data_IF_333093322264
#
_entry.id   IF_333093322264
#
_cell.length_a   1.000
_cell.length_b   1.000
_cell.length_c   1.000
_cell.angle_alpha   90.00
_cell.angle_beta   90.00
_cell.angle_gamma   90.00
#
_symmetry.space_group_name_H-M   'P 1'
#
loop_
_entity.id
_entity.type
_entity.pdbx_description
1 polymer ?
#
# COMPACT_ATOMS: atom_id res chain seq x y z
N UNK A 1 -35.55 -27.80 16.13
CA UNK A 1 -34.12 -27.78 16.09
C UNK A 1 -34.15 -27.18 14.50
N UNK A 2 -33.77 -25.71 14.60
CA UNK A 2 -33.42 -24.72 13.48
C UNK A 2 -32.66 -24.57 12.29
N UNK A 3 -31.91 -25.46 12.06
CA UNK A 3 -30.47 -24.94 10.99
C UNK A 3 -30.36 -23.50 10.59
N UNK A 4 -29.55 -23.57 10.91
CA UNK A 4 -29.04 -21.86 10.53
C UNK A 4 -28.35 -22.06 9.11
N UNK A 5 -28.70 -21.22 7.95
CA UNK A 5 -28.92 -21.23 6.42
C UNK A 5 -27.07 -20.49 7.17
N UNK A 6 -25.76 -20.98 6.59
CA UNK A 6 -24.85 -19.82 6.01
C UNK A 6 -25.16 -19.30 4.64
N UNK A 7 -25.48 -17.98 5.04
CA UNK A 7 -25.42 -17.02 3.28
C UNK A 7 -24.21 -17.35 2.69
N UNK A 8 -24.05 -17.89 1.93
CA UNK A 8 -23.06 -18.06 0.70
C UNK A 8 -23.23 -16.70 0.22
N UNK A 9 -22.53 -15.52 0.71
CA UNK A 9 -21.67 -14.25 -0.13
C UNK A 9 -21.64 -14.75 -1.02
N UNK A 10 -22.25 -14.28 -2.20
CA UNK A 10 -21.71 -14.30 -4.02
C UNK A 10 -20.62 -13.16 -3.61
N UNK A 11 -19.57 -13.23 -3.86
CA UNK A 11 -18.41 -12.54 -3.81
C UNK A 11 -18.78 -11.91 -5.38
N UNK A 12 -19.72 -10.93 -5.80
CA UNK A 12 -19.56 -9.87 -6.59
C UNK A 12 -18.50 -8.95 -6.84
N UNK A 13 -18.23 -9.40 -8.07
CA UNK A 13 -16.35 -8.34 -8.94
C UNK A 13 -17.30 -6.87 -9.01
N UNK A 14 -17.01 -6.01 -8.23
CA UNK A 14 -17.45 -4.62 -8.67
C UNK A 14 -17.15 -4.05 -9.64
N UNK A 15 -15.87 -4.43 -9.79
CA UNK A 15 -15.13 -3.71 -11.21
C UNK A 15 -13.82 -4.11 -11.67
N UNK A 16 -13.62 -3.68 -12.88
CA UNK A 16 -12.36 -4.37 -13.17
C UNK A 16 -11.21 -2.98 -13.20
N UNK A 17 -9.63 -3.13 -12.49
CA UNK A 17 -9.06 -2.23 -12.59
C UNK A 17 -7.31 -2.53 -12.95
N UNK A 18 -7.15 -1.60 -14.09
CA UNK A 18 -5.87 -2.06 -14.74
C UNK A 18 -4.58 -1.23 -13.98
N UNK A 19 -3.30 -1.99 -13.20
CA UNK A 19 -2.86 -0.95 -12.38
C UNK A 19 -0.97 -1.43 -13.66
N UNK A 20 -0.68 0.02 -13.18
CA UNK A 20 0.60 0.02 -14.08
C UNK A 20 1.91 -0.68 -12.90
N UNK A 21 1.20 -1.31 -12.36
CA UNK A 21 2.26 -2.16 -10.98
C UNK A 21 1.92 -3.51 -10.56
N UNK A 22 2.45 -4.35 -9.87
CA UNK A 22 2.03 -5.21 -9.08
C UNK A 22 1.17 -4.71 -7.35
N UNK A 23 0.31 -4.86 -7.42
CA UNK A 23 -0.25 -4.22 -5.81
C UNK A 23 0.70 -5.33 -4.73
N UNK A 24 1.46 -4.52 -3.97
CA UNK A 24 2.08 -5.54 -2.80
C UNK A 24 1.39 -5.49 -1.39
N UNK A 25 0.70 -4.26 -0.98
CA UNK A 25 0.34 -4.09 0.20
C UNK A 25 -0.98 -3.23 0.33
N UNK A 26 -2.25 -3.01 0.83
CA UNK A 26 -2.85 -2.07 1.06
C UNK A 26 -3.82 -1.65 2.69
N UNK A 27 -4.01 -0.85 2.46
CA UNK A 27 -4.94 -0.56 3.69
C UNK A 27 -5.58 0.24 3.79
N UNK A 28 -6.99 0.53 4.95
CA UNK A 28 -7.59 1.51 4.80
C UNK A 28 -7.46 3.04 5.63
N UNK A 29 -7.77 4.02 5.39
CA UNK A 29 -7.27 5.13 5.49
C UNK A 29 -8.40 5.82 5.98
N UNK A 30 -9.95 5.84 5.41
CA UNK A 30 -10.73 5.51 6.21
C UNK A 30 -12.46 4.77 5.14
N UNK A 31 -13.59 5.02 5.55
CA UNK A 31 -14.48 3.91 5.39
C UNK A 31 -15.04 3.65 3.97
N UNK A 32 -14.17 5.32 2.97
CA UNK A 32 -13.98 5.32 1.38
C UNK A 32 -12.92 5.31 1.01
N UNK A 33 -12.10 5.28 1.57
CA UNK A 33 -10.64 5.27 1.27
C UNK A 33 -9.78 4.61 1.40
N UNK A 34 -8.78 4.10 0.58
CA UNK A 34 -7.95 3.01 0.53
C UNK A 34 -6.45 3.25 0.55
N UNK A 35 -5.44 3.07 0.62
CA UNK A 35 -3.66 2.98 -0.04
C UNK A 35 -3.89 1.79 -0.28
N UNK A 36 -2.99 1.76 -1.13
CA UNK A 36 -2.85 0.41 -2.58
C UNK A 36 -0.87 1.06 -2.48
N UNK A 37 -0.03 0.19 -1.95
CA UNK A 37 1.29 -0.17 -2.35
C UNK A 37 1.73 -0.70 -4.16
N UNK A 38 2.27 -0.15 -5.10
CA UNK A 38 2.25 -0.78 -6.26
C UNK A 38 3.88 -0.82 -6.51
N UNK A 39 4.55 -1.95 -6.57
CA UNK A 39 5.75 -2.82 -6.78
C UNK A 39 6.00 -2.17 -8.31
N UNK A 40 6.98 -1.53 -9.02
CA UNK A 40 7.07 -1.80 -10.67
C UNK A 40 8.51 -2.45 -10.66
N UNK A 41 8.51 -3.51 -11.04
CA UNK A 41 9.83 -4.29 -11.48
C UNK A 41 10.53 -3.41 -12.51
N UNK A 42 9.81 -3.19 -13.40
CA UNK A 42 10.19 -2.34 -14.81
C UNK A 42 10.73 -0.89 -14.73
N UNK A 43 10.23 -0.27 -13.71
CA UNK A 43 10.10 1.42 -13.49
C UNK A 43 10.50 1.57 -12.00
N UNK A 44 12.11 1.95 -11.54
CA UNK A 44 12.25 2.01 -9.87
C UNK A 44 11.45 3.19 -9.17
N UNK A 45 10.33 3.57 -9.97
CA UNK A 45 9.20 4.26 -9.67
C UNK A 45 8.15 3.61 -8.81
N UNK A 46 8.19 3.09 -7.63
CA UNK A 46 7.35 2.55 -6.95
C UNK A 46 6.48 3.38 -6.22
N UNK A 47 4.84 3.29 -6.07
CA UNK A 47 4.31 4.12 -5.94
C UNK A 47 3.09 3.77 -4.78
N UNK A 48 2.32 4.73 -4.14
CA UNK A 48 1.32 4.44 -3.33
C UNK A 48 -0.11 4.87 -3.85
N UNK A 49 -0.75 4.13 -4.61
CA UNK A 49 -2.08 4.71 -4.82
C UNK A 49 -3.05 4.59 -4.28
N UNK A 50 -3.99 5.87 -3.78
CA UNK A 50 -5.26 6.45 -2.96
C UNK A 50 -6.45 6.08 -3.75
N UNK A 51 -7.42 5.29 -3.39
CA UNK A 51 -8.59 4.58 -4.04
C UNK A 51 -9.54 5.10 -3.28
N UNK A 52 -10.43 5.90 -3.90
CA UNK A 52 -11.49 6.10 -3.32
C UNK A 52 -12.67 5.54 -3.52
N UNK A 53 -13.61 4.51 -3.01
CA UNK A 53 -14.98 3.78 -3.22
C UNK A 53 -15.98 4.63 -3.21
N UNK A 54 -16.85 5.20 -4.39
CA UNK A 54 -17.88 6.11 -4.78
C UNK A 54 -18.38 5.21 -5.84
N UNK A 55 -20.26 5.30 -4.89
CA UNK A 55 -20.97 4.36 -5.79
C UNK A 55 -20.98 3.05 -6.58
N UNK A 56 -20.59 2.33 -5.65
CA UNK A 56 -19.54 1.05 -5.75
C UNK A 56 -18.59 0.67 -7.53
N UNK A 57 -17.82 1.99 -7.37
CA UNK A 57 -16.79 1.96 -7.93
C UNK A 57 -15.92 2.24 -7.55
N UNK A 58 -14.39 2.09 -7.58
CA UNK A 58 -13.15 2.69 -7.43
C UNK A 58 -12.96 3.46 -8.27
N UNK A 59 -12.04 4.30 -7.88
CA UNK A 59 -11.36 5.65 -8.08
C UNK A 59 -10.11 5.99 -7.62
N UNK A 60 -9.23 5.94 -8.65
CA UNK A 60 -7.67 6.73 -7.96
C UNK A 60 -8.01 8.24 -8.12
N UNK A 61 -8.04 8.34 -6.72
CA UNK A 61 -7.86 9.86 -6.32
C UNK A 61 -6.22 10.59 -6.61
N UNK A 62 -5.48 10.01 -5.71
CA UNK A 62 -4.18 10.73 -5.58
C UNK A 62 -3.05 9.32 -5.63
N UNK A 63 -1.67 9.99 -5.93
CA UNK A 63 -0.52 8.91 -5.90
C UNK A 63 0.41 9.42 -4.98
N UNK A 64 1.13 9.08 -4.40
CA UNK A 64 2.41 9.34 -3.67
C UNK A 64 3.83 8.17 -4.59
N UNK A 65 4.49 9.14 -5.47
CA UNK A 65 5.53 8.42 -5.73
C UNK A 65 7.02 8.26 -4.57
N UNK A 66 7.01 6.85 -4.43
CA UNK A 66 8.10 6.39 -3.40
C UNK A 66 9.85 6.67 -4.25
N UNK A 67 10.72 6.68 -3.47
CA UNK A 67 12.01 7.09 -3.75
C UNK A 67 12.57 5.81 -3.41
N UNK A 68 12.20 4.78 -2.86
CA UNK A 68 12.27 3.25 -2.75
C UNK A 68 11.72 1.93 -2.79
N UNK A 69 11.71 1.10 -2.62
CA UNK A 69 10.98 0.00 -2.98
C UNK A 69 9.45 -0.18 -1.85
N UNK A 70 8.67 -1.20 -2.58
CA UNK A 70 7.20 -0.87 -1.09
C UNK A 70 7.50 -2.27 -1.64
N UNK A 71 6.82 -2.79 -0.43
CA UNK A 71 6.33 -4.39 -0.08
C UNK A 71 4.84 -4.33 0.85
N UNK A 72 4.61 -3.34 1.68
CA UNK A 72 3.18 -3.14 2.98
C UNK A 72 3.41 -2.05 3.32
N UNK A 73 2.16 -1.87 3.82
CA UNK A 73 1.48 -0.03 4.37
C UNK A 73 0.55 -0.61 4.99
N UNK A 74 0.90 0.60 6.27
CA UNK A 74 -0.31 0.73 7.38
C UNK A 74 -0.58 1.92 7.48
N UNK A 75 -1.74 2.35 8.14
CA UNK A 75 -2.34 3.52 8.74
C UNK A 75 -2.45 3.35 10.18
N UNK A 76 -2.21 4.64 10.57
CA UNK A 76 -1.84 4.48 12.09
C UNK A 76 -2.04 6.33 12.17
N UNK A 77 -2.29 7.02 12.69
CA UNK A 77 -2.77 7.80 13.49
C UNK A 77 -2.30 9.17 12.72
N UNK A 78 -2.82 9.51 11.15
CA UNK A 78 -2.75 10.23 10.32
C UNK A 78 -1.19 9.88 9.34
N UNK A 79 -0.65 8.95 9.80
CA UNK A 79 0.18 8.45 9.36
C UNK A 79 0.39 7.18 8.44
N UNK A 80 1.06 7.17 7.09
CA UNK A 80 1.56 5.69 6.64
C UNK A 80 2.86 5.59 6.91
N UNK A 81 2.81 4.15 7.12
CA UNK A 81 4.00 2.93 7.09
C UNK A 81 4.60 2.49 6.55
N UNK A 82 5.43 2.52 5.52
CA UNK A 82 5.80 1.76 4.54
C UNK A 82 6.80 0.95 4.30
N UNK A 83 6.84 -0.33 4.59
CA UNK A 83 7.71 -1.37 4.59
C UNK A 83 8.40 -1.65 3.02
N UNK A 84 9.86 -1.41 3.13
CA UNK A 84 10.24 -1.94 1.73
C UNK A 84 11.23 -3.49 2.34
N UNK A 85 11.98 -3.81 1.46
CA UNK A 85 12.86 -5.26 1.74
C UNK A 85 13.90 -5.10 3.07
N UNK A 86 14.46 -3.75 2.87
CA UNK A 86 15.45 -3.47 3.99
C UNK A 86 14.95 -2.24 5.36
N UNK A 87 14.10 -1.84 5.26
CA UNK A 87 13.69 -0.60 5.86
C UNK A 87 11.98 -0.46 6.11
N UNK A 88 12.12 0.44 7.16
CA UNK A 88 10.55 1.11 7.55
C UNK A 88 10.49 2.67 7.07
N UNK A 89 9.92 3.50 6.93
CA UNK A 89 9.91 4.92 6.53
C UNK A 89 8.35 4.87 6.94
N UNK A 90 8.17 5.94 7.51
CA UNK A 90 6.81 6.98 7.73
C UNK A 90 6.60 8.09 6.58
N UNK A 91 5.26 8.07 6.55
CA UNK A 91 5.01 8.97 5.83
C UNK A 91 4.00 10.23 6.34
N UNK A 92 4.04 11.35 5.51
CA UNK A 92 2.43 11.92 5.64
C UNK A 92 1.19 11.56 5.07
N UNK A 93 0.28 11.63 5.21
CA UNK A 93 -0.96 11.51 4.26
C UNK A 93 -0.71 12.23 3.43
N UNK A 94 0.07 13.59 2.88
CA UNK A 94 -0.03 14.26 2.01
C UNK A 94 1.47 13.58 1.06
N UNK A 95 2.09 12.88 1.43
CA UNK A 95 3.23 12.23 0.97
C UNK A 95 5.03 12.69 1.19
N UNK A 96 4.56 13.06 2.48
CA UNK A 96 5.95 14.01 2.99
C UNK A 96 6.89 12.75 3.64
N UNK A 97 8.17 12.27 3.14
CA UNK A 97 8.46 11.55 4.11
C UNK A 97 9.10 11.76 5.50
N UNK A 98 8.27 11.87 6.17
CA UNK A 98 8.75 12.43 7.71
C UNK A 98 10.34 11.21 8.25
N UNK A 99 9.90 10.31 8.09
CA UNK A 99 11.41 9.76 9.18
C UNK A 99 11.87 8.03 8.24
N UNK A 100 13.05 7.70 8.20
CA UNK A 100 13.14 6.31 8.15
C UNK A 100 13.04 5.81 9.63
N UNK A 101 12.52 4.50 9.68
CA UNK A 101 12.52 4.60 11.48
C UNK A 101 13.24 3.09 11.63
N UNK A 102 13.38 2.24 9.98
CA UNK A 102 14.34 1.40 10.55
C UNK A 102 14.89 1.00 9.15
N UNK A 103 16.30 0.63 9.00
CA UNK A 103 16.81 0.31 7.97
C UNK A 103 17.79 -1.11 8.81
N UNK A 104 17.73 -2.29 8.16
CA UNK A 104 18.88 -3.30 7.77
C UNK A 104 19.71 -3.04 7.00
N UNK A 105 21.01 -3.00 8.03
CA UNK A 105 22.60 -2.70 7.24
C UNK A 105 23.15 -3.70 7.28
N UNK A 106 22.74 -4.96 7.84
CA UNK A 106 23.54 -6.37 7.78
C UNK A 106 24.14 -6.81 6.36
N UNK A 107 23.64 -6.23 5.50
CA UNK A 107 24.17 -6.86 4.46
C UNK A 107 25.17 -5.69 3.93
N UNK A 108 25.58 -4.77 4.01
CA UNK A 108 26.14 -3.84 4.09
C UNK A 108 27.77 -4.39 4.47
N UNK A 109 28.67 -5.47 3.68
CA UNK A 109 30.13 -5.59 4.14
C UNK A 109 30.86 -4.24 3.76
N UNK A 110 30.96 -3.72 5.13
CA UNK A 110 32.18 -2.99 5.56
C UNK A 110 33.62 -3.52 4.91
N UNK A 111 33.61 -3.12 4.22
CA UNK A 111 34.36 -4.16 2.99
C UNK A 111 35.29 -3.21 2.21
N UNK A 112 35.67 -1.75 2.31
CA UNK A 112 36.79 -1.18 1.25
C UNK A 112 37.39 -0.39 2.41
N UNK A 113 38.40 -0.83 2.48
CA UNK A 113 39.98 -0.60 2.48
C UNK A 113 41.32 -0.90 1.85
#
# INVERSE_FOLDING_TARGET
MRMSSFLTSSTRWLSHWSFTGTPAGMCEITPSEVAVTLNNICSNTDEVQFITINNRQLVIGRKLQLQHTCSGIAFHQGDLYITALTALYKYTLSGEQVSKMYEDTSGKLTGQN
#
